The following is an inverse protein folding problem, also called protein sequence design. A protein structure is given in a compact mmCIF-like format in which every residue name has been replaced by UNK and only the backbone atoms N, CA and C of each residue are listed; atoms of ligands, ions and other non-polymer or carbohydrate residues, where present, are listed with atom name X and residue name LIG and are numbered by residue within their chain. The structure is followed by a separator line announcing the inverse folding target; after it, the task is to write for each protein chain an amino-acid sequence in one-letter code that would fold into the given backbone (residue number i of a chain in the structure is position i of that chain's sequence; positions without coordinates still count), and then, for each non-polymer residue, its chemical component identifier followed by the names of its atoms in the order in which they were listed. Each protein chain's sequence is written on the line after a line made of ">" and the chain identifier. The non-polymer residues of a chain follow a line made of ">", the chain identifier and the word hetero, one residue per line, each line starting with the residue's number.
data_IF_936752603564
#
_entry.id   IF_936752603564
#
_cell.length_a   1.000
_cell.length_b   1.000
_cell.length_c   1.000
_cell.angle_alpha   90.00
_cell.angle_beta   90.00
_cell.angle_gamma   90.00
#
_symmetry.space_group_name_H-M   'P 1'
#
loop_
_entity.id
_entity.type
_entity.pdbx_description
1 polymer ?
#
# COMPACT_ATOMS: atom_id res chain seq x y z
N UNK A 1 -43.06 -21.65 14.67
CA UNK A 1 -41.77 -21.70 13.70
C UNK A 1 -40.88 -21.16 15.01
N UNK A 2 -40.84 -21.87 16.22
CA UNK A 2 -39.98 -21.11 17.14
C UNK A 2 -39.74 -22.86 17.87
N UNK A 3 -38.59 -23.16 17.54
CA UNK A 3 -38.09 -24.66 17.91
C UNK A 3 -36.50 -24.99 17.55
N UNK A 4 -35.83 -24.07 16.87
CA UNK A 4 -34.70 -24.70 16.03
C UNK A 4 -33.65 -23.84 16.70
N UNK A 5 -33.82 -23.23 18.31
CA UNK A 5 -32.39 -22.27 18.74
C UNK A 5 -32.06 -22.87 19.93
N UNK A 6 -33.02 -24.08 20.29
CA UNK A 6 -32.59 -24.34 21.92
C UNK A 6 -31.28 -25.10 22.16
N UNK A 7 -30.68 -25.67 20.88
CA UNK A 7 -30.09 -26.70 20.78
C UNK A 7 -28.19 -26.39 20.51
N UNK A 8 -28.43 -24.99 20.28
CA UNK A 8 -26.98 -24.45 19.74
C UNK A 8 -26.18 -24.31 20.71
N UNK A 9 -24.70 -24.95 21.09
CA UNK A 9 -23.66 -24.86 21.86
C UNK A 9 -22.65 -24.22 21.47
N UNK A 10 -21.42 -23.45 22.19
CA UNK A 10 -20.57 -22.91 21.83
C UNK A 10 -19.44 -22.96 22.43
N UNK A 11 -18.40 -23.31 21.72
CA UNK A 11 -16.92 -24.18 22.56
C UNK A 11 -15.52 -23.49 22.53
N UNK A 12 -15.21 -23.05 22.82
CA UNK A 12 -13.80 -23.03 22.21
C UNK A 12 -12.47 -24.13 22.18
N UNK A 13 -12.35 -24.69 21.62
CA UNK A 13 -11.07 -25.65 21.37
C UNK A 13 -9.79 -25.20 21.14
N UNK A 14 -9.18 -25.65 22.23
CA UNK A 14 -7.91 -25.43 22.33
C UNK A 14 -6.66 -26.36 22.62
N UNK A 15 -6.10 -26.63 21.64
CA UNK A 15 -4.70 -27.94 21.51
C UNK A 15 -4.13 -27.19 21.91
N UNK A 16 -3.04 -28.52 23.46
CA UNK A 16 -1.93 -28.25 23.85
C UNK A 16 -1.50 -29.49 23.59
N UNK A 17 0.12 -29.95 23.15
CA UNK A 17 0.58 -30.56 22.40
C UNK A 17 -0.38 -31.60 21.77
N UNK A 18 -0.73 -33.09 22.29
CA UNK A 18 -1.72 -34.22 21.43
C UNK A 18 -2.81 -33.87 22.00
N UNK A 19 -3.02 -32.95 23.41
CA UNK A 19 -4.43 -32.81 23.93
C UNK A 19 -5.56 -31.97 23.37
N UNK A 20 -6.52 -32.20 23.14
CA UNK A 20 -8.02 -31.08 23.14
C UNK A 20 -8.91 -30.81 24.44
N UNK A 21 -8.15 -29.74 24.93
CA UNK A 21 -9.41 -28.89 25.65
C UNK A 21 -10.78 -27.93 25.62
N UNK A 22 -11.87 -28.18 25.55
CA UNK A 22 -13.08 -28.14 25.32
C UNK A 22 -13.23 -26.97 26.19
N UNK A 23 -13.16 -25.48 26.04
CA UNK A 23 -13.38 -24.70 27.17
C UNK A 23 -14.90 -23.87 26.83
N UNK A 24 -16.14 -23.93 27.81
CA UNK A 24 -17.15 -23.44 27.84
C UNK A 24 -16.76 -21.44 27.14
N UNK A 25 -17.29 -21.58 25.90
CA UNK A 25 -17.61 -20.05 25.32
C UNK A 25 -19.08 -19.88 25.32
N UNK A 26 -19.49 -18.51 25.04
CA UNK A 26 -20.48 -17.60 24.90
C UNK A 26 -21.03 -17.56 23.62
N UNK A 27 -22.39 -17.19 23.21
CA UNK A 27 -22.76 -16.83 21.92
C UNK A 27 -21.52 -15.43 21.38
N UNK A 28 -21.77 -14.58 22.39
CA UNK A 28 -21.49 -13.13 22.45
C UNK A 28 -19.86 -12.75 21.94
N UNK A 29 -19.22 -13.73 22.86
CA UNK A 29 -17.82 -14.25 22.44
C UNK A 29 -17.68 -15.36 21.33
N UNK A 30 -18.09 -15.89 20.48
CA UNK A 30 -18.50 -16.23 19.30
C UNK A 30 -18.52 -15.22 18.20
N UNK A 31 -19.55 -14.48 18.75
CA UNK A 31 -19.98 -13.29 17.54
C UNK A 31 -18.77 -12.26 17.53
N UNK A 32 -18.62 -12.35 18.80
CA UNK A 32 -17.31 -10.86 18.96
C UNK A 32 -15.83 -11.29 18.11
N UNK A 33 -15.74 -13.24 18.46
CA UNK A 33 -14.52 -13.08 17.33
C UNK A 33 -14.61 -13.36 15.53
N UNK A 34 -15.82 -13.42 15.31
CA UNK A 34 -16.23 -13.62 13.98
C UNK A 34 -16.03 -12.04 13.28
N UNK A 35 -16.31 -11.14 14.35
CA UNK A 35 -16.35 -9.53 14.19
C UNK A 35 -14.63 -9.26 14.13
N UNK A 36 -14.20 -9.83 14.92
CA UNK A 36 -12.70 -9.07 15.43
C UNK A 36 -11.74 -9.96 14.71
N UNK A 37 -12.05 -11.19 13.72
CA UNK A 37 -11.18 -11.69 12.62
C UNK A 37 -11.45 -10.67 10.86
N UNK A 38 -12.98 -10.47 11.20
CA UNK A 38 -12.90 -9.72 9.76
C UNK A 38 -12.65 -8.31 9.94
N UNK A 39 -12.16 -7.87 11.30
CA UNK A 39 -11.43 -6.32 11.44
C UNK A 39 -10.02 -6.83 11.12
N UNK A 40 -9.39 -7.95 11.95
CA UNK A 40 -7.68 -8.14 11.65
C UNK A 40 -7.58 -7.80 10.59
N UNK A 41 -8.25 -9.32 9.45
CA UNK A 41 -7.69 -9.08 7.79
C UNK A 41 -7.87 -7.92 6.75
N UNK A 42 -9.29 -7.12 7.36
CA UNK A 42 -9.31 -5.48 7.00
C UNK A 42 -7.86 -4.96 7.35
N UNK A 43 -7.45 -4.74 8.14
CA UNK A 43 -6.59 -4.14 8.79
C UNK A 43 -4.97 -4.69 8.08
N UNK A 44 -5.07 -5.83 7.84
CA UNK A 44 -3.64 -6.72 7.16
C UNK A 44 -3.98 -5.82 5.89
N UNK A 45 -4.84 -6.65 5.26
CA UNK A 45 -4.95 -6.08 4.05
C UNK A 45 -4.99 -4.62 3.60
N UNK A 46 -5.15 -4.14 4.42
CA UNK A 46 -5.44 -2.47 4.21
C UNK A 46 -3.63 -2.14 4.21
N UNK A 47 -2.54 -2.42 5.30
CA UNK A 47 -1.71 -2.51 5.06
C UNK A 47 -0.62 -2.72 3.69
N UNK A 48 -1.29 -3.95 3.59
CA UNK A 48 -0.49 -4.56 2.14
C UNK A 48 -0.99 -3.37 1.14
N UNK A 49 -2.07 -3.38 0.88
CA UNK A 49 -1.99 -2.16 -0.48
C UNK A 49 -1.18 -1.34 -0.67
N UNK A 50 -0.89 -0.37 0.77
CA UNK A 50 0.15 0.64 -0.01
C UNK A 50 1.71 -0.04 0.30
N UNK A 51 1.73 -1.03 0.77
CA UNK A 51 2.89 -1.87 0.54
C UNK A 51 3.33 -2.33 -0.78
N UNK A 52 2.12 -2.43 -1.16
CA UNK A 52 2.94 -2.70 -2.92
C UNK A 52 3.02 -1.41 -3.56
N UNK A 53 2.38 -0.40 -2.98
CA UNK A 53 3.00 1.09 -3.51
C UNK A 53 4.43 1.43 -3.77
N UNK A 54 4.34 1.35 -2.16
CA UNK A 54 6.05 1.80 -1.66
C UNK A 54 6.79 0.71 -2.81
N UNK A 55 6.72 -0.36 -2.65
CA UNK A 55 7.31 -1.37 -3.08
C UNK A 55 7.93 -1.17 -4.58
N UNK A 56 6.78 -1.11 -5.59
CA UNK A 56 6.82 -0.85 -6.92
C UNK A 56 7.63 0.91 -6.94
N UNK A 57 7.56 1.60 -5.80
CA UNK A 57 8.09 2.37 -5.64
C UNK A 57 9.80 2.73 -5.99
N UNK A 58 9.94 1.48 -4.49
CA UNK A 58 11.33 1.48 -4.32
C UNK A 58 12.41 0.28 -5.65
N UNK A 59 11.62 -0.31 -6.16
CA UNK A 59 11.86 -0.71 -7.34
C UNK A 59 12.32 0.03 -8.52
N UNK A 60 11.58 1.24 -8.50
CA UNK A 60 11.61 2.60 -9.89
C UNK A 60 12.87 3.13 -9.28
N UNK A 61 12.98 2.86 -8.24
CA UNK A 61 14.56 4.09 -7.50
C UNK A 61 15.57 3.09 -7.60
N UNK A 62 15.64 1.57 -7.56
CA UNK A 62 16.13 0.50 -7.73
C UNK A 62 17.47 0.78 -9.36
N UNK A 63 15.95 0.60 -9.92
CA UNK A 63 16.50 0.70 -10.98
C UNK A 63 16.89 1.67 -11.77
N UNK A 64 16.91 3.14 -11.26
CA UNK A 64 17.40 4.07 -11.54
C UNK A 64 19.20 4.40 -11.13
N UNK A 65 19.09 4.13 -10.13
CA UNK A 65 20.57 3.34 -9.40
C UNK A 65 21.10 2.18 -10.11
N UNK A 66 20.82 1.69 -10.50
CA UNK A 66 21.54 0.44 -11.41
C UNK A 66 21.93 0.95 -12.76
N UNK A 67 21.03 1.60 -13.23
CA UNK A 67 21.35 2.04 -14.48
C UNK A 67 22.50 3.25 -14.34
N UNK A 68 22.38 4.21 -13.37
CA UNK A 68 23.44 5.17 -12.77
C UNK A 68 24.88 4.58 -12.92
N UNK A 69 25.18 3.39 -11.37
CA UNK A 69 26.08 2.08 -11.65
C UNK A 69 26.25 1.95 -12.88
N UNK A 70 25.56 1.19 -13.57
CA UNK A 70 26.05 0.51 -15.26
C UNK A 70 26.55 1.71 -16.18
N UNK A 71 26.24 2.89 -15.83
CA UNK A 71 26.68 4.10 -16.78
C UNK A 71 28.20 4.70 -16.50
N UNK A 72 28.62 4.64 -15.21
CA UNK A 72 29.89 4.73 -14.66
C UNK A 72 30.65 3.66 -14.73
N UNK A 73 29.87 2.35 -14.79
CA UNK A 73 31.07 1.71 -15.00
C UNK A 73 31.70 0.93 -16.48
N UNK A 74 30.64 1.21 -17.64
CA UNK A 74 30.60 0.42 -18.49
C UNK A 74 30.16 1.77 -19.53
N UNK A 75 30.99 2.81 -19.51
CA UNK A 75 31.16 3.58 -20.52
C UNK A 75 30.24 3.67 -21.86
N UNK A 76 29.78 4.17 -22.48
CA UNK A 76 29.20 4.19 -23.86
C UNK A 76 27.92 4.84 -23.86
N UNK A 77 27.74 5.64 -24.98
CA UNK A 77 25.85 5.98 -24.73
C UNK A 77 25.57 5.90 -25.87
N UNK A 78 24.56 4.78 -26.73
CA UNK A 78 24.27 4.52 -27.77
C UNK A 78 22.67 4.93 -27.92
N UNK A 79 22.57 5.37 -29.04
CA UNK A 79 20.60 5.49 -29.13
C UNK A 79 19.78 4.35 -28.64
N UNK A 80 20.91 3.10 -29.22
CA UNK A 80 20.00 1.64 -28.32
C UNK A 80 19.72 1.71 -27.11
N UNK A 81 21.01 1.83 -26.34
CA UNK A 81 20.86 1.53 -24.81
C UNK A 81 19.79 3.11 -24.44
N UNK A 82 19.86 3.88 -24.92
CA UNK A 82 19.43 5.06 -24.03
C UNK A 82 17.43 4.91 -24.53
N UNK A 83 17.22 4.44 -25.69
CA UNK A 83 15.71 3.15 -26.22
C UNK A 83 15.43 2.17 -25.17
N UNK A 84 16.30 1.46 -24.83
CA UNK A 84 16.24 0.58 -23.82
C UNK A 84 16.02 0.41 -22.41
N UNK A 85 17.06 1.64 -22.10
CA UNK A 85 16.60 2.27 -20.49
C UNK A 85 15.32 2.74 -20.34
N UNK A 86 14.91 3.64 -21.56
CA UNK A 86 13.06 4.78 -21.60
C UNK A 86 12.57 3.44 -21.58
N UNK A 87 12.72 2.30 -22.23
CA UNK A 87 11.53 1.06 -22.08
C UNK A 87 11.21 1.02 -20.52
N UNK A 88 12.55 0.29 -20.13
CA UNK A 88 12.73 -0.12 -18.76
C UNK A 88 12.17 1.09 -17.82
N UNK A 89 12.15 2.11 -17.55
CA UNK A 89 11.87 3.11 -16.98
C UNK A 89 10.57 3.11 -16.93
N UNK A 90 9.50 2.98 -18.35
CA UNK A 90 8.14 3.51 -18.31
C UNK A 90 7.68 1.87 -17.72
N UNK A 91 8.55 1.09 -18.00
CA UNK A 91 7.73 -0.34 -17.55
C UNK A 91 7.21 -0.22 -15.55
N UNK A 92 8.18 0.34 -15.00
CA UNK A 92 8.77 0.80 -13.45
C UNK A 92 7.63 1.50 -13.09
N UNK A 93 7.48 2.99 -13.81
CA UNK A 93 6.94 3.58 -14.29
C UNK A 93 4.96 3.34 -14.12
N UNK A 94 4.99 2.89 -14.50
CA UNK A 94 3.48 2.27 -15.44
C UNK A 94 3.24 1.21 -13.93
N UNK A 95 4.28 0.04 -13.44
CA UNK A 95 3.59 -0.54 -12.39
C UNK A 95 3.31 0.54 -10.93
N UNK A 96 4.22 1.09 -10.35
CA UNK A 96 4.21 1.84 -10.00
C UNK A 96 2.93 2.99 -9.65
N UNK A 97 2.57 3.54 -10.73
CA UNK A 97 1.17 3.93 -11.13
C UNK A 97 0.18 3.58 -10.68
N UNK A 98 0.11 2.33 -11.21
CA UNK A 98 -1.00 1.68 -11.17
C UNK A 98 -1.15 1.11 -10.19
N UNK A 99 -0.34 0.85 -9.08
CA UNK A 99 -0.45 0.14 -7.24
C UNK A 99 -0.84 1.54 -6.95
N UNK A 100 -0.28 2.91 -7.24
CA UNK A 100 -0.87 3.70 -6.45
C UNK A 100 -2.24 3.98 -6.54
N UNK A 101 -3.07 3.92 -7.88
CA UNK A 101 -4.32 3.77 -8.51
C UNK A 101 -5.47 2.90 -7.45
N UNK A 102 -4.64 1.13 -7.28
CA UNK A 102 -5.22 0.44 -7.23
C UNK A 102 -5.20 0.66 -5.69
N UNK A 103 -4.26 1.54 -4.73
CA UNK A 103 -4.23 1.70 -3.48
C UNK A 103 -5.69 2.71 -2.97
N UNK A 104 -5.74 3.28 -3.86
CA UNK A 104 -6.80 4.71 -3.38
C UNK A 104 -8.39 3.76 -3.64
N UNK A 105 -8.20 2.98 -5.07
CA UNK A 105 -9.37 2.33 -5.37
C UNK A 105 -10.35 0.86 -4.41
N UNK A 106 -9.16 0.52 -4.23
CA UNK A 106 -9.28 -0.68 -3.30
C UNK A 106 -9.75 -0.13 -1.92
N UNK A 107 -9.39 0.88 -1.23
CA UNK A 107 -9.44 1.35 0.00
C UNK A 107 -10.39 1.94 0.39
N UNK A 108 -10.66 2.59 -0.84
CA UNK A 108 -12.13 3.43 -0.83
C UNK A 108 -13.40 2.49 -1.06
N UNK A 109 -13.32 1.47 -1.79
CA UNK A 109 -14.11 0.12 -1.65
C UNK A 109 -14.26 -0.31 -0.61
N UNK A 110 -13.24 -0.67 0.39
CA UNK A 110 -13.05 -1.60 1.65
C UNK A 110 -13.91 -0.74 2.18
N UNK A 111 -13.57 0.72 2.54
CA UNK A 111 -14.45 1.25 3.36
C UNK A 111 -15.54 1.25 3.25
N UNK A 112 -16.17 1.59 2.23
CA UNK A 112 -17.43 1.22 2.05
C UNK A 112 -18.35 0.28 2.36
N UNK A 113 -17.47 -1.27 1.72
CA UNK A 113 -18.17 -2.23 2.07
C UNK A 113 -18.14 -2.93 3.75
N UNK A 114 -17.20 -2.24 4.57
CA UNK A 114 -17.17 -2.26 6.40
C UNK A 114 -17.66 -1.30 6.69
N UNK A 115 -17.89 0.28 6.48
CA UNK A 115 -18.14 1.15 7.01
C UNK A 115 -19.80 1.88 6.78
N UNK A 116 -19.92 0.98 5.75
CA UNK A 116 -20.67 2.01 4.75
C UNK A 116 -20.28 3.26 3.84
N UNK A 117 -21.23 3.34 2.43
CA UNK A 117 -20.42 4.15 1.62
C UNK A 117 -21.18 5.73 1.84
N UNK A 118 -21.43 5.61 2.85
CA UNK A 118 -21.93 7.50 3.90
C UNK A 118 -21.16 7.32 4.86
N UNK A 119 -20.49 6.92 5.56
CA UNK A 119 -19.53 6.66 6.33
C UNK A 119 -18.28 7.64 6.48
N UNK A 120 -18.28 8.10 8.11
CA UNK A 120 -17.09 9.45 8.12
C UNK A 120 -15.64 8.73 7.53
N UNK A 121 -15.32 7.03 7.80
CA UNK A 121 -14.33 6.68 7.71
C UNK A 121 -14.13 6.94 6.06
N UNK A 122 -15.23 6.48 5.26
CA UNK A 122 -14.45 6.74 3.59
C UNK A 122 -14.86 8.31 3.26
N UNK A 123 -15.32 8.88 4.03
CA UNK A 123 -15.31 10.23 4.04
C UNK A 123 -13.94 10.87 4.16
N UNK A 124 -13.77 11.00 5.13
CA UNK A 124 -12.42 11.52 5.45
C UNK A 124 -11.28 10.44 4.68
N UNK A 125 -11.49 10.03 4.21
CA UNK A 125 -10.14 9.21 3.17
C UNK A 125 -10.22 9.71 2.00
N UNK A 126 -12.04 10.04 1.35
CA UNK A 126 -11.92 10.79 0.27
C UNK A 126 -11.70 12.28 -0.33
N UNK A 127 -11.62 13.00 1.38
CA UNK A 127 -11.30 14.03 1.66
C UNK A 127 -9.27 14.62 1.57
N UNK A 128 -9.13 13.42 2.65
CA UNK A 128 -7.52 13.16 1.84
C UNK A 128 -6.83 13.03 1.03
N UNK A 129 -7.70 12.18 -0.23
CA UNK A 129 -7.24 12.03 -1.67
C UNK A 129 -7.10 13.36 -2.14
N UNK A 130 -8.60 14.12 -2.00
CA UNK A 130 -8.86 15.26 -2.73
C UNK A 130 -7.99 16.17 -2.62
N UNK A 131 -7.83 16.64 -1.08
CA UNK A 131 -6.40 17.54 -0.77
C UNK A 131 -5.32 17.24 -0.82
N UNK A 132 -4.36 15.92 -1.16
CA UNK A 132 -3.40 16.16 -1.77
C UNK A 132 -3.53 16.25 -3.40
N UNK A 133 -4.69 15.87 -3.90
CA UNK A 133 -5.21 16.01 -5.57
C UNK A 133 -4.83 18.24 -5.40
N UNK A 134 -5.51 18.77 -4.52
CA UNK A 134 -5.64 20.15 -4.68
C UNK A 134 -4.30 20.33 -4.30
N UNK A 135 -3.30 20.07 -3.15
CA UNK A 135 -2.17 20.34 -2.82
C UNK A 135 -1.06 20.32 -3.17
N UNK A 136 -0.83 18.93 -3.53
CA UNK A 136 0.50 18.12 -3.76
C UNK A 136 0.31 18.04 -5.29
N UNK A 137 1.50 18.93 -6.69
CA UNK A 137 1.48 19.01 -7.52
C UNK A 137 1.74 17.37 -8.47
N UNK A 138 3.04 17.00 -7.88
CA UNK A 138 3.06 15.65 -8.17
C UNK A 138 2.30 14.31 -8.09
N UNK A 139 1.40 14.29 -6.63
CA UNK A 139 0.49 13.93 -6.84
C UNK A 139 -0.61 13.98 -8.17
N UNK A 140 -0.68 15.16 -8.57
CA UNK A 140 -1.77 15.45 -9.53
C UNK A 140 -1.59 15.24 -11.14
N UNK A 141 -0.08 15.65 -11.01
CA UNK A 141 0.83 14.74 -11.95
C UNK A 141 0.47 13.33 -12.46
N UNK A 142 1.57 12.56 -11.29
CA UNK A 142 0.81 11.50 -11.22
C UNK A 142 -0.64 10.70 -11.26
N UNK A 143 -1.39 11.43 -11.09
CA UNK A 143 -3.32 11.02 -11.70
C UNK A 143 -3.22 11.06 -12.81
N UNK A 144 -2.94 12.09 -13.96
CA UNK A 144 -2.71 12.34 -15.20
C UNK A 144 -2.26 11.64 -16.03
N UNK A 145 -0.93 11.08 -15.59
CA UNK A 145 0.02 10.38 -16.48
C UNK A 145 -0.46 9.23 -16.51
N UNK A 146 -0.77 8.56 -15.25
CA UNK A 146 -1.39 7.27 -15.51
C UNK A 146 -2.70 7.02 -16.24
N UNK A 147 -3.59 8.00 -16.50
CA UNK A 147 -4.70 8.05 -17.32
C UNK A 147 -4.27 8.03 -18.45
N UNK A 148 -3.06 8.95 -18.80
CA UNK A 148 -2.58 9.01 -20.01
C UNK A 148 -1.83 7.95 -20.65
N UNK A 149 -1.15 7.15 -19.67
CA UNK A 149 -0.39 5.50 -20.22
C UNK A 149 -1.48 4.79 -20.28
N UNK A 150 -3.01 4.65 -19.84
CA UNK A 150 -3.36 3.70 -20.32
C UNK A 150 -4.12 3.84 -21.37
N UNK A 151 -4.38 5.04 -21.84
CA UNK A 151 -5.28 5.50 -23.39
C UNK A 151 -4.51 5.80 -24.09
N UNK A 152 -3.11 5.87 -23.96
CA UNK A 152 -2.41 6.90 -25.45
C UNK A 152 -0.77 6.84 -24.99
N UNK A 153 -0.39 6.48 -24.34
CA UNK A 153 1.28 6.37 -24.69
C UNK A 153 1.79 6.37 -23.47
N UNK A 154 3.37 5.93 -23.79
CA UNK A 154 4.52 6.03 -22.71
C UNK A 154 4.42 7.34 -21.60
N UNK A 155 4.74 7.38 -20.61
CA UNK A 155 5.10 8.96 -19.74
C UNK A 155 6.32 9.30 -20.00
N UNK A 156 7.56 8.64 -20.54
CA UNK A 156 8.79 8.97 -20.64
C UNK A 156 9.01 9.46 -21.68
N UNK A 157 9.24 10.67 -22.24
CA UNK A 157 9.88 11.00 -23.47
C UNK A 157 11.31 11.16 -23.44
N UNK A 158 11.90 11.22 -22.65
CA UNK A 158 13.80 11.72 -22.25
C UNK A 158 14.35 10.55 -21.29
N UNK A 159 15.71 10.32 -21.76
CA UNK A 159 16.26 9.33 -20.48
C UNK A 159 17.54 10.30 -21.11
N UNK A 160 18.54 10.54 -20.26
CA UNK A 160 19.92 11.04 -20.01
C UNK A 160 20.62 10.65 -19.12
N UNK A 161 22.06 10.41 -19.41
CA UNK A 161 22.68 10.03 -18.70
C UNK A 161 23.88 11.33 -18.52
N UNK A 162 24.10 11.71 -16.99
CA UNK A 162 25.14 12.81 -16.85
C UNK A 162 25.87 12.20 -16.44
N UNK A 163 27.33 12.86 -15.71
CA UNK A 163 27.86 12.99 -14.95
C UNK A 163 28.33 14.39 -14.03
N UNK A 164 27.95 14.70 -13.14
CA UNK A 164 28.57 15.83 -12.42
C UNK A 164 29.54 16.28 -11.64
N UNK A 165 30.52 16.59 -11.68
CA UNK A 165 31.47 16.91 -10.85
C UNK A 165 31.67 17.76 -10.06
N UNK A 166 31.45 17.33 -8.46
CA UNK A 166 31.32 17.91 -6.99
C UNK A 166 32.65 18.09 -6.60
N UNK A 167 32.87 19.49 -6.21
CA UNK A 167 34.03 19.72 -5.93
C UNK A 167 33.64 20.44 -4.27
N UNK A 168 33.93 19.72 -3.36
CA UNK A 168 34.20 20.17 -1.88
C UNK A 168 35.84 20.88 -1.36
N UNK A 169 35.45 21.83 -0.74
CA UNK A 169 36.62 22.52 -0.27
C UNK A 169 37.36 21.98 0.76
N UNK A 170 38.95 21.09 0.32
CA UNK A 170 39.06 19.79 1.39
C UNK A 170 39.07 18.46 1.29
N UNK A 171 38.42 18.21 0.32
CA UNK A 171 37.94 16.60 -0.41
C UNK A 171 37.93 16.38 -1.61
N UNK A 172 38.77 15.17 -1.74
CA UNK A 172 38.88 14.63 -3.14
C UNK A 172 37.52 14.67 -4.24
N UNK A 173 37.50 15.29 -5.63
CA UNK A 173 36.68 15.76 -6.48
C UNK A 173 36.03 14.18 -6.50
N UNK A 174 34.81 14.06 -6.12
CA UNK A 174 33.87 13.51 -6.78
C UNK A 174 33.00 12.94 -8.06
N UNK A 175 32.98 12.50 -8.37
CA UNK A 175 32.25 12.33 -10.17
C UNK A 175 31.00 11.51 -9.64
N UNK A 176 29.77 12.60 -9.33
CA UNK A 176 28.15 11.81 -9.60
C UNK A 176 27.53 11.12 -11.32
N UNK A 177 27.21 10.43 -10.79
CA UNK A 177 26.81 9.65 -12.43
C UNK A 177 24.90 10.00 -11.68
N UNK A 178 24.49 10.48 -12.98
CA UNK A 178 23.28 10.44 -12.56
C UNK A 178 22.64 10.48 -13.91
N UNK A 179 21.77 9.72 -13.82
CA UNK A 179 20.24 9.71 -14.73
C UNK A 179 19.17 10.04 -14.04
N UNK A 180 18.75 10.96 -15.23
CA UNK A 180 17.41 11.71 -15.14
C UNK A 180 16.66 11.10 -16.87
N UNK A 181 15.01 11.25 -16.15
CA UNK A 181 14.05 10.82 -17.17
C UNK A 181 12.99 11.73 -16.34
N UNK A 182 12.24 12.13 -18.10
CA UNK A 182 11.29 13.06 -17.66
C UNK A 182 10.26 12.97 -19.31
N UNK A 183 9.50 13.74 -18.37
CA UNK A 183 8.43 14.62 -19.95
C UNK A 183 8.64 15.24 -20.13
N UNK A 184 7.93 15.59 -21.56
CA UNK A 184 8.34 16.74 -22.28
C UNK A 184 6.59 17.29 -22.19
N UNK A 185 6.39 18.27 -21.86
CA UNK A 185 4.63 18.83 -21.86
C UNK A 185 4.97 19.29 -23.27
N UNK A 186 5.25 19.27 -24.31
CA UNK A 186 5.10 19.98 -25.20
C UNK A 186 4.42 18.78 -26.64
N UNK A 187 4.86 17.75 -25.86
CA UNK A 187 4.14 16.49 -26.74
C UNK A 187 3.14 15.96 -26.07
N UNK A 188 2.65 15.95 -24.77
CA UNK A 188 1.70 15.88 -24.39
C UNK A 188 0.91 16.89 -25.16
N UNK A 189 0.75 18.28 -24.90
CA UNK A 189 0.22 19.30 -25.55
C UNK A 189 0.06 18.89 -27.17
N UNK A 190 0.68 18.45 -27.51
CA UNK A 190 0.45 17.69 -29.06
C UNK A 190 -0.39 16.46 -29.25
N UNK A 191 -0.25 15.32 -28.61
CA UNK A 191 -1.48 14.91 -28.20
C UNK A 191 -2.97 15.11 -28.19
N UNK A 192 -2.82 16.25 -27.52
CA UNK A 192 -4.12 17.26 -27.16
C UNK A 192 -5.09 16.60 -26.12
N UNK A 193 -4.82 15.54 -25.26
CA UNK A 193 -5.54 14.66 -24.29
C UNK A 193 -5.47 14.78 -22.82
N UNK A 194 -4.18 15.44 -22.92
CA UNK A 194 -3.69 15.42 -21.34
C UNK A 194 -4.33 17.26 -21.02
N UNK A 195 -4.67 17.09 -19.66
CA UNK A 195 -5.25 17.95 -18.94
C UNK A 195 -4.60 19.27 -18.96
N UNK A 196 -4.95 20.89 -19.45
CA UNK A 196 -4.28 21.53 -19.77
C UNK A 196 -3.95 22.25 -18.48
N UNK A 197 -4.65 22.52 -17.57
CA UNK A 197 -4.00 23.06 -16.64
C UNK A 197 -2.77 22.52 -15.90
N UNK A 198 -3.03 21.37 -15.77
CA UNK A 198 -1.52 20.74 -15.42
C UNK A 198 -0.50 20.62 -16.76
N UNK A 199 -0.69 20.79 -17.99
CA UNK A 199 0.05 21.11 -18.76
C UNK A 199 0.92 22.78 -18.91
N UNK A 200 0.05 23.70 -18.15
CA UNK A 200 0.43 25.26 -17.79
C UNK A 200 1.41 25.12 -16.93
N UNK A 201 1.14 24.39 -15.20
CA UNK A 201 2.09 24.40 -14.85
C UNK A 201 3.46 23.33 -14.81
N UNK A 202 3.25 22.40 -15.50
CA UNK A 202 4.82 21.18 -16.21
C UNK A 202 5.26 22.28 -16.92
N UNK A 203 4.69 23.62 -17.56
CA UNK A 203 5.46 24.44 -18.80
C UNK A 203 6.16 25.21 -17.73
N UNK A 204 5.47 26.00 -16.65
CA UNK A 204 6.58 26.23 -15.50
C UNK A 204 8.00 26.13 -14.84
N UNK A 205 8.24 24.64 -15.31
CA UNK A 205 8.94 23.43 -14.12
C UNK A 205 9.77 22.69 -15.58
N UNK A 206 9.38 23.36 -16.61
CA UNK A 206 10.74 22.38 -17.77
C UNK A 206 12.40 23.38 -17.30
N UNK A 207 13.36 22.29 -17.97
CA UNK A 207 14.78 22.54 -17.77
C UNK A 207 14.74 23.08 -18.91
N UNK A 208 16.09 23.65 -19.22
CA UNK A 208 16.61 24.35 -20.71
C UNK A 208 16.45 23.45 -22.01
N UNK A 209 16.41 22.13 -21.59
CA UNK A 209 16.17 20.89 -22.93
C UNK A 209 14.45 20.84 -23.00
N UNK A 210 13.46 21.73 -22.42
CA UNK A 210 11.98 21.67 -22.28
C UNK A 210 11.85 20.11 -22.00
N UNK A 211 12.06 20.00 -20.62
CA UNK A 211 12.21 18.62 -19.94
C UNK A 211 11.46 18.70 -18.75
N UNK A 212 10.87 18.11 -17.80
CA UNK A 212 10.01 18.03 -16.26
C UNK A 212 10.92 16.53 -15.97
N UNK A 213 11.55 16.80 -14.98
CA UNK A 213 12.03 15.96 -14.04
C UNK A 213 10.85 15.22 -13.63
N UNK A 214 11.17 13.88 -13.50
CA UNK A 214 10.07 12.72 -13.29
C UNK A 214 9.83 12.26 -11.89
N UNK A 215 11.18 12.01 -11.49
CA UNK A 215 11.68 11.18 -10.22
C UNK A 215 11.14 12.10 -8.94
N UNK A 216 11.56 13.30 -9.15
CA UNK A 216 11.04 14.62 -7.20
C UNK A 216 9.37 14.27 -7.65
N UNK A 217 8.37 14.45 -8.71
CA UNK A 217 7.28 14.19 -8.72
C UNK A 217 6.85 12.55 -8.37
N UNK A 218 7.23 11.66 -8.67
CA UNK A 218 7.28 10.49 -8.20
C UNK A 218 7.23 9.99 -6.90
N UNK A 219 8.57 11.18 -6.06
CA UNK A 219 8.94 11.07 -4.53
C UNK A 219 7.51 11.89 -3.82
N UNK A 220 7.05 13.09 -4.75
CA UNK A 220 5.76 13.96 -4.01
C UNK A 220 4.49 12.98 -4.39
N UNK A 221 4.65 12.33 -5.16
CA UNK A 221 3.05 11.07 -5.22
C UNK A 221 3.13 10.11 -4.36
N UNK A 222 4.16 9.45 -3.94
CA UNK A 222 4.15 8.37 -3.23
C UNK A 222 4.03 9.24 -1.71
N UNK A 223 5.01 10.39 -1.40
CA UNK A 223 4.63 10.62 -0.02
C UNK A 223 3.08 11.40 0.22
N UNK A 224 2.08 11.95 -1.05
CA UNK A 224 1.25 12.29 -1.17
C UNK A 224 0.49 10.78 0.07
N UNK A 225 0.32 9.88 -1.29
CA UNK A 225 -0.22 8.23 -0.83
C UNK A 225 0.47 7.75 0.33
N UNK A 226 1.64 8.21 1.07
CA UNK A 226 1.63 7.99 2.73
C UNK A 226 0.80 8.70 3.31
N UNK A 227 0.81 10.24 3.63
CA UNK A 227 -0.02 10.67 4.01
C UNK A 227 -1.77 10.62 4.21
N UNK A 228 -2.19 10.34 3.20
CA UNK A 228 -3.25 9.66 2.96
C UNK A 228 -3.87 8.25 3.71
N UNK A 229 -2.64 7.16 3.59
CA UNK A 229 -2.69 6.20 4.45
C UNK A 229 -2.39 6.99 5.92
N UNK A 230 -1.79 7.11 6.40
CA UNK A 230 -1.76 7.79 7.96
C UNK A 230 -2.97 8.20 8.50
N UNK A 231 -3.87 9.55 7.87
CA UNK A 231 -4.94 9.61 8.31
C UNK A 231 -5.72 8.81 8.16
N UNK A 232 -6.39 7.85 7.00
CA UNK A 232 -6.93 6.83 7.36
C UNK A 232 -6.83 5.66 8.36
N UNK A 233 -5.18 5.17 8.52
CA UNK A 233 -4.40 4.83 9.92
C UNK A 233 -5.49 4.84 11.06
N UNK A 234 -5.35 6.24 11.41
CA UNK A 234 -5.47 7.21 12.63
C UNK A 234 -6.73 6.77 13.07
N UNK A 235 -7.72 7.00 11.57
CA UNK A 235 -9.40 6.88 11.58
C UNK A 235 -9.90 5.37 12.27
N UNK A 236 -9.11 4.37 11.34
CA UNK A 236 -9.48 3.15 11.71
C UNK A 236 -8.81 2.18 13.36
N UNK A 237 -8.09 3.30 13.80
CA UNK A 237 -7.17 2.94 15.06
C UNK A 237 -7.43 2.23 15.88
N UNK A 238 -8.53 2.68 16.83
CA UNK A 238 -9.82 2.38 17.73
C UNK A 238 -10.62 0.96 17.00
N UNK A 239 -11.10 0.95 16.23
CA UNK A 239 -11.80 -0.07 15.61
C UNK A 239 -10.90 -1.37 15.35
N UNK A 240 -9.57 -1.42 14.95
CA UNK A 240 -8.59 -2.27 14.95
C UNK A 240 -8.36 -2.69 16.22
N UNK A 241 -8.28 -1.85 16.97
CA UNK A 241 -7.49 -2.33 18.08
C UNK A 241 -8.33 -3.11 19.33
N UNK A 242 -9.94 -2.69 19.08
CA UNK A 242 -11.11 -3.55 19.52
C UNK A 242 -10.56 -5.33 19.27
N UNK A 243 -10.70 -5.27 18.02
CA UNK A 243 -10.36 -6.27 17.49
C UNK A 243 -8.93 -7.08 18.31
N UNK A 244 -8.01 -6.64 18.42
CA UNK A 244 -6.84 -7.34 18.91
C UNK A 244 -7.20 -7.65 20.09
N UNK A 245 -7.48 -6.68 20.88
CA UNK A 245 -7.86 -6.81 22.51
C UNK A 245 -8.48 -8.34 22.58
N UNK A 246 -9.94 -8.66 21.66
CA UNK A 246 -10.82 -9.66 21.17
C UNK A 246 -10.01 -10.91 21.43
N UNK A 247 -9.12 -10.71 20.10
CA UNK A 247 -8.15 -12.06 19.78
C UNK A 247 -7.63 -12.15 20.62
N UNK A 248 -6.74 -11.16 21.74
CA UNK A 248 -5.60 -11.37 22.69
C UNK A 248 -6.47 -12.02 24.04
N UNK A 249 -7.79 -11.80 24.19
CA UNK A 249 -7.92 -11.93 25.25
C UNK A 249 -8.41 -13.53 25.10
N UNK A 250 -8.61 -14.13 23.45
CA UNK A 250 -9.45 -15.62 23.31
C UNK A 250 -8.16 -16.27 24.05
N UNK A 251 -7.04 -15.68 23.19
CA UNK A 251 -6.03 -16.19 23.03
C UNK A 251 -5.39 -16.59 24.66
N UNK A 252 -5.66 -15.61 25.79
CA UNK A 252 -5.01 -15.61 27.17
C UNK A 252 -5.91 -16.78 27.89
N UNK A 253 -7.37 -16.68 27.18
CA UNK A 253 -8.69 -17.71 28.31
C UNK A 253 -8.31 -18.88 27.87
N UNK A 254 -7.60 -19.12 26.73
CA UNK A 254 -6.94 -20.86 26.32
C UNK A 254 -5.80 -21.01 26.62
N UNK A 255 -4.65 -20.17 27.34
CA UNK A 255 -3.93 -20.70 27.90
C UNK A 255 -3.89 -21.93 28.90
N UNK A 256 -2.78 -23.05 29.02
CA UNK A 256 -2.65 -23.87 30.05
C UNK A 256 -2.65 -23.47 31.78
N UNK A 257 -2.88 -24.67 32.60
CA UNK A 257 -2.46 -24.40 33.98
C UNK A 257 -0.80 -23.67 33.61
N UNK A 258 -0.02 -24.21 33.36
CA UNK A 258 1.24 -23.67 32.96
C UNK A 258 1.37 -22.11 32.50
N UNK A 259 0.64 -21.91 31.73
CA UNK A 259 0.78 -20.21 31.22
C UNK A 259 0.77 -20.21 29.32
N UNK A 260 1.15 -21.90 29.20
CA UNK A 260 1.57 -22.30 27.74
C UNK A 260 0.26 -21.92 26.97
N UNK A 261 0.27 -21.02 25.76
CA UNK A 261 -0.67 -21.12 24.40
C UNK A 261 -0.87 -22.12 24.04
N UNK A 262 -2.49 -22.44 23.46
CA UNK A 262 -2.42 -23.41 22.84
C UNK A 262 -1.83 -23.20 20.97
N UNK A 263 -1.36 -24.11 20.58
CA UNK A 263 -1.19 -23.95 19.41
C UNK A 263 -1.97 -23.74 18.28
N UNK A 264 -3.24 -24.21 18.31
CA UNK A 264 -4.17 -24.24 17.78
C UNK A 264 -5.40 -24.03 18.68
N UNK A 265 -6.03 -22.74 18.18
CA UNK A 265 -7.19 -22.37 19.05
C UNK A 265 -8.35 -22.53 17.80
N UNK A 266 -9.71 -22.52 17.71
CA UNK A 266 -11.20 -22.61 17.21
C UNK A 266 -11.96 -22.31 17.88
N UNK A 267 -12.83 -21.27 18.26
CA UNK A 267 -14.27 -21.38 18.23
C UNK A 267 -15.18 -21.85 17.16
N UNK A 268 -16.31 -22.35 17.82
CA UNK A 268 -17.05 -23.35 17.58
C UNK A 268 -18.63 -22.63 17.43
N UNK A 269 -19.18 -23.29 16.89
CA UNK A 269 -20.82 -22.82 17.15
C UNK A 269 -21.88 -24.59 16.12
N UNK A 270 -21.84 -25.19 17.21
CA UNK A 270 -22.36 -26.51 17.21
C UNK A 270 -23.65 -26.54 16.84
N UNK A 271 -24.32 -26.75 15.94
CA UNK A 271 -25.88 -26.79 15.62
C UNK A 271 -26.69 -28.55 15.78
N UNK A 272 -27.16 -28.62 15.74
CA UNK A 272 -28.75 -29.40 16.53
C UNK A 272 -28.44 -30.78 15.12
N UNK A 273 -27.94 -30.51 14.36
CA UNK A 273 -27.57 -31.35 13.18
C UNK A 273 -26.22 -31.96 13.41
N UNK A 274 -25.16 -31.73 14.13
CA UNK A 274 -24.04 -31.77 14.24
C UNK A 274 -23.00 -31.57 13.68
N UNK A 275 -23.38 -30.65 12.59
CA UNK A 275 -22.47 -29.75 12.17
C UNK A 275 -21.91 -28.51 12.77
N UNK A 276 -20.92 -27.64 11.84
CA UNK A 276 -20.49 -26.74 12.95
C UNK A 276 -19.52 -25.92 11.93
N UNK A 277 -20.09 -24.22 12.55
CA UNK A 277 -19.31 -23.20 12.00
C UNK A 277 -18.07 -23.05 13.27
N UNK A 278 -17.06 -22.48 12.60
CA UNK A 278 -15.71 -22.43 12.68
C UNK A 278 -14.91 -21.15 12.56
N UNK A 279 -14.41 -20.98 13.25
CA UNK A 279 -13.44 -19.60 13.14
C UNK A 279 -11.70 -19.60 13.92
N UNK A 280 -11.15 -19.54 13.38
CA UNK A 280 -9.29 -19.65 13.84
C UNK A 280 -9.19 -18.76 14.39
N UNK A 281 -8.87 -18.61 15.37
CA UNK A 281 -8.31 -17.82 16.35
C UNK A 281 -6.56 -17.85 16.92
N UNK A 282 -5.94 -16.64 15.90
CA UNK A 282 -4.44 -16.76 16.12
C UNK A 282 -4.10 -15.37 15.61
N UNK A 283 -2.73 -15.02 16.47
CA UNK A 283 -2.26 -13.59 16.56
C UNK A 283 -1.59 -13.18 15.18
N UNK A 284 -1.09 -14.06 14.03
CA UNK A 284 -0.46 -13.80 12.97
C UNK A 284 -1.23 -12.76 12.35
N UNK A 285 -2.42 -12.46 12.19
CA UNK A 285 -2.57 -11.07 11.36
C UNK A 285 -2.68 -9.93 11.72
N UNK A 286 -2.57 -10.21 13.57
CA UNK A 286 -1.80 -8.80 14.24
C UNK A 286 -0.40 -8.94 13.87
N UNK A 287 0.38 -9.61 14.14
CA UNK A 287 1.76 -9.82 14.07
C UNK A 287 2.50 -9.64 12.95
N UNK A 288 1.35 -9.89 11.78
CA UNK A 288 1.71 -9.52 10.51
C UNK A 288 1.45 -7.66 9.83
N UNK A 289 0.70 -7.55 10.11
CA UNK A 289 -0.55 -6.35 10.08
C UNK A 289 0.89 -4.66 10.91
N UNK A 290 1.31 -5.10 12.12
CA UNK A 290 2.37 -4.66 13.15
C UNK A 290 3.69 -4.52 12.38
N UNK A 291 3.96 -5.74 11.63
CA UNK A 291 5.38 -5.59 10.84
C UNK A 291 5.15 -4.10 9.37
N UNK A 292 4.20 -4.65 8.75
CA UNK A 292 4.03 -3.88 7.92
C UNK A 292 3.56 -2.09 7.82
N UNK A 293 2.95 -1.82 9.33
CA UNK A 293 2.76 -0.28 9.79
C UNK A 293 4.76 -0.22 10.50
N UNK A 294 5.33 -1.17 10.73
CA UNK A 294 6.90 -0.95 11.30
C UNK A 294 7.16 -0.38 10.03
N UNK A 295 7.19 -1.33 8.94
CA UNK A 295 7.99 -1.06 7.76
C UNK A 295 7.75 0.05 7.02
N UNK A 296 6.35 0.52 6.78
CA UNK A 296 5.93 1.59 6.25
C UNK A 296 6.01 2.78 7.02
N UNK A 297 6.32 3.06 8.02
CA UNK A 297 6.25 3.78 8.93
C UNK A 297 6.89 5.33 8.53
N UNK A 298 7.99 5.08 7.58
CA UNK A 298 9.04 6.01 7.17
C UNK A 298 9.23 6.28 5.80
N UNK A 299 7.79 5.87 4.88
CA UNK A 299 7.92 6.06 3.43
C UNK A 299 7.29 7.43 3.42
#
# INVERSE_FOLDING_TARGET
>A
MSNSEENVTYTLYAWTGQRRRNIPFAREQFDAVQVARERLVFGLVFEQRIDIALENFAELEKCILDMALRNALFRGESDERLRQGRHVVNRYLANFMSSGKLYVDQTSHALSGFFGEKSIERSDFLISTNTEYDNCFGYRVFEALRNYSQHRGLPTHSLAFSAKREEEEGSATRICNVVSFGLKPKSLREDGKFKRAILDELDAKVDKNGVVALMPLARDYISGLARIHETCRERIKGWISEADQTVFDTVNMAKDENGEPAWLLQAAKNLPDRSQVTEYVNLKPVEERKRYEQKNRSA
#
